data_IF_834622052739
#
_entry.id   IF_834622052739
#
_cell.length_a   1.000
_cell.length_b   1.000
_cell.length_c   1.000
_cell.angle_alpha   90.00
_cell.angle_beta   90.00
_cell.angle_gamma   90.00
#
_symmetry.space_group_name_H-M   'P 1'
#
loop_
_entity.id
_entity.type
_entity.pdbx_description
1 polymer ?
#
# COMPACT_ATOMS: atom_id res chain seq x y z
N UNK A 1 54.44 -21.00 -32.64
CA UNK A 1 53.04 -20.43 -32.76
C UNK A 1 52.56 -20.29 -31.50
N UNK A 2 52.76 -19.30 -31.15
CA UNK A 2 52.17 -18.97 -29.67
C UNK A 2 50.51 -18.36 -30.02
N UNK A 3 49.62 -19.04 -29.40
CA UNK A 3 48.33 -18.66 -29.27
C UNK A 3 48.10 -18.24 -27.83
N UNK A 4 47.51 -16.56 -28.09
CA UNK A 4 47.45 -15.72 -26.67
C UNK A 4 45.79 -16.06 -27.04
N UNK A 5 45.62 -16.66 -25.64
CA UNK A 5 43.71 -16.32 -24.99
C UNK A 5 43.71 -15.44 -24.83
N UNK A 6 42.98 -14.20 -25.17
CA UNK A 6 42.34 -12.91 -24.67
C UNK A 6 40.95 -13.77 -24.04
N UNK A 7 40.68 -14.12 -22.51
CA UNK A 7 40.01 -14.33 -21.81
C UNK A 7 38.81 -13.07 -22.01
N UNK A 8 38.06 -12.75 -22.51
CA UNK A 8 36.96 -11.78 -22.48
C UNK A 8 36.41 -12.40 -21.32
N UNK A 9 36.21 -11.46 -20.11
CA UNK A 9 34.85 -11.93 -18.78
C UNK A 9 33.93 -10.54 -19.25
N UNK A 10 32.72 -11.41 -20.07
CA UNK A 10 31.60 -10.59 -19.58
C UNK A 10 30.82 -10.22 -18.55
N UNK A 11 31.11 -8.77 -17.82
CA UNK A 11 30.16 -8.93 -17.06
C UNK A 11 29.15 -9.10 -17.23
N UNK A 12 27.74 -9.57 -16.77
CA UNK A 12 26.24 -9.65 -16.77
C UNK A 12 25.85 -8.76 -16.13
N UNK A 13 25.55 -7.33 -16.55
CA UNK A 13 25.02 -6.14 -16.01
C UNK A 13 23.39 -7.75 -15.44
N UNK A 14 23.10 -7.64 -14.32
CA UNK A 14 21.76 -8.24 -14.17
C UNK A 14 20.84 -6.35 -13.98
N UNK A 15 20.12 -6.63 -14.70
CA UNK A 15 19.13 -5.35 -14.69
C UNK A 15 18.06 -5.72 -13.89
N UNK A 16 18.16 -4.90 -12.43
CA UNK A 16 17.46 -5.54 -11.81
C UNK A 16 15.99 -4.41 -12.57
N UNK A 17 15.02 -5.26 -12.66
CA UNK A 17 13.67 -4.95 -12.89
C UNK A 17 13.50 -4.34 -11.72
N UNK A 18 13.01 -3.55 -12.30
CA UNK A 18 11.96 -2.43 -10.47
C UNK A 18 11.44 -3.53 -10.82
N UNK A 19 11.24 -3.92 -9.35
CA UNK A 19 10.56 -4.58 -8.27
C UNK A 19 8.76 -3.50 -8.43
N UNK A 20 8.23 -3.58 -8.89
CA UNK A 20 6.67 -2.89 -9.00
C UNK A 20 6.24 -2.94 -7.17
N UNK A 21 6.57 -2.34 -6.54
CA UNK A 21 6.27 -2.19 -5.34
C UNK A 21 5.02 -2.62 -5.01
N UNK A 22 4.70 -3.69 -4.38
CA UNK A 22 3.58 -4.33 -4.28
C UNK A 22 3.10 -3.90 -3.07
N UNK A 23 1.94 -3.01 -2.80
CA UNK A 23 1.67 -2.21 -1.60
C UNK A 23 0.17 -3.73 -1.20
N UNK A 24 0.33 -3.93 0.04
CA UNK A 24 -0.95 -4.93 0.77
C UNK A 24 -1.22 -4.22 1.65
N UNK A 25 -2.70 -4.12 1.23
CA UNK A 25 -3.71 -3.56 2.40
C UNK A 25 -4.83 -4.97 2.96
N UNK A 26 -5.30 -4.74 4.15
CA UNK A 26 -6.37 -5.22 5.15
C UNK A 26 -7.06 -4.42 5.86
N UNK A 27 -8.57 -4.79 5.85
CA UNK A 27 -9.52 -3.85 6.80
C UNK A 27 -9.85 -4.75 7.58
N UNK A 28 -10.10 -4.42 8.86
CA UNK A 28 -10.56 -5.08 10.12
C UNK A 28 -11.52 -4.60 10.85
N UNK A 29 -12.48 -5.48 11.32
CA UNK A 29 -13.52 -4.97 11.73
C UNK A 29 -13.43 -4.38 13.39
N UNK A 30 -11.87 -4.05 13.65
CA UNK A 30 -11.65 -4.10 15.01
C UNK A 30 -10.99 -2.98 14.89
N UNK A 31 -10.59 -2.10 16.26
CA UNK A 31 -9.17 -1.01 16.01
C UNK A 31 -8.51 -1.10 16.28
N UNK A 32 -7.16 -0.65 15.69
CA UNK A 32 -5.64 -1.11 16.04
C UNK A 32 -5.37 -2.96 15.16
N UNK A 33 -6.22 -2.78 14.05
CA UNK A 33 -5.92 -3.97 12.45
C UNK A 33 -5.98 -5.27 13.71
N UNK A 34 -6.80 -5.10 14.81
CA UNK A 34 -7.15 -6.51 15.28
C UNK A 34 -8.63 -7.00 14.67
N UNK A 35 -9.55 -7.89 15.50
CA UNK A 35 -9.95 -8.79 15.21
C UNK A 35 -10.46 -9.51 13.41
N UNK A 36 -11.76 -9.31 13.31
CA UNK A 36 -11.69 -10.20 11.46
C UNK A 36 -11.72 -9.93 10.35
N UNK A 37 -10.49 -9.82 9.46
CA UNK A 37 -10.16 -9.24 8.27
C UNK A 37 -11.83 -9.19 7.78
N UNK A 38 -12.14 -7.95 7.17
CA UNK A 38 -13.23 -7.92 6.36
C UNK A 38 -12.77 -7.65 4.93
N UNK A 39 -11.74 -7.26 4.25
CA UNK A 39 -11.59 -7.46 3.07
C UNK A 39 -9.86 -7.64 3.00
N UNK A 40 -9.28 -7.97 2.06
CA UNK A 40 -7.97 -8.02 1.33
C UNK A 40 -8.12 -7.14 0.03
N UNK A 41 -6.75 -6.32 -0.05
CA UNK A 41 -6.42 -6.01 -1.59
C UNK A 41 -4.68 -6.26 -1.29
N UNK A 42 -4.41 -6.61 -2.42
CA UNK A 42 -2.58 -7.29 -3.12
C UNK A 42 -2.24 -6.91 -4.13
N UNK A 43 -1.06 -5.90 -4.16
CA UNK A 43 -0.08 -5.58 -5.16
C UNK A 43 -0.75 -4.44 -5.93
N UNK A 44 -1.37 -3.25 -5.08
CA UNK A 44 -2.06 -2.10 -5.57
C UNK A 44 -1.09 -1.47 -6.52
N UNK A 45 -1.52 -0.69 -7.27
CA UNK A 45 -0.89 0.44 -7.91
C UNK A 45 -0.70 1.57 -6.99
N UNK A 46 0.30 2.04 -7.61
CA UNK A 46 0.97 4.27 -6.96
C UNK A 46 -0.43 5.02 -7.50
N UNK A 47 -1.14 5.76 -6.46
CA UNK A 47 -1.97 6.95 -6.46
C UNK A 47 -3.43 5.94 -6.77
N UNK A 48 -3.54 4.61 -7.12
CA UNK A 48 -4.83 4.35 -7.21
C UNK A 48 -5.68 3.62 -5.77
N UNK A 49 -6.76 4.32 -6.18
CA UNK A 49 -7.29 4.23 -4.78
C UNK A 49 -8.61 2.76 -5.19
N UNK A 50 -7.88 2.00 -3.87
CA UNK A 50 -8.46 1.38 -3.36
C UNK A 50 -9.99 1.16 -2.81
N UNK A 51 -11.03 0.76 -2.70
CA UNK A 51 -12.00 0.97 -2.26
C UNK A 51 -12.86 -0.85 -2.08
N UNK A 52 -12.95 -0.93 -0.83
CA UNK A 52 -13.86 -1.78 -0.20
C UNK A 52 -15.55 -1.45 -0.43
N UNK A 53 -16.24 -2.68 -1.25
CA UNK A 53 -17.73 -2.29 -1.51
C UNK A 53 -18.54 -2.68 -0.39
N UNK A 54 -17.69 -3.05 0.70
CA UNK A 54 -18.26 -3.77 1.94
C UNK A 54 -17.60 -3.02 2.96
N UNK A 55 -17.00 -2.11 2.16
CA UNK A 55 -15.72 -1.06 3.31
C UNK A 55 -16.25 -0.50 4.66
N UNK A 56 -17.20 0.60 4.08
CA UNK A 56 -18.07 1.28 5.50
C UNK A 56 -17.98 0.73 6.75
N UNK A 57 -17.50 0.24 6.99
CA UNK A 57 -17.44 -0.73 8.62
C UNK A 57 -16.06 -1.10 9.28
N UNK A 58 -14.93 -1.14 8.41
CA UNK A 58 -13.37 -1.12 8.71
C UNK A 58 -13.34 -0.06 9.75
N UNK A 59 -12.50 -0.63 11.26
CA UNK A 59 -12.60 0.00 12.08
C UNK A 59 -10.83 0.51 11.74
N UNK A 60 -10.03 -0.37 11.16
CA UNK A 60 -8.31 -0.37 10.93
C UNK A 60 -8.45 -0.72 9.63
N UNK A 61 -7.12 -0.31 8.83
CA UNK A 61 -6.93 -0.95 7.80
C UNK A 61 -5.18 -0.58 8.32
N UNK A 62 -4.90 -2.03 7.88
CA UNK A 62 -3.12 -2.73 7.78
C UNK A 62 -2.73 -2.40 6.76
N UNK A 63 -1.42 -2.14 6.38
CA UNK A 63 -0.52 -1.94 5.26
C UNK A 63 0.27 -2.17 5.78
N UNK A 64 1.28 -2.90 4.35
CA UNK A 64 2.22 -3.61 4.28
C UNK A 64 3.20 -3.33 3.13
N UNK A 65 4.52 -2.66 2.85
CA UNK A 65 5.10 -2.64 1.56
C UNK A 65 4.77 -1.40 0.99
N UNK A 66 4.87 -0.10 1.58
CA UNK A 66 4.74 1.43 0.99
C UNK A 66 6.05 1.62 0.95
N UNK A 67 6.29 1.95 -0.40
CA UNK A 67 8.15 2.51 -0.54
C UNK A 67 8.59 3.35 0.61
N UNK A 68 9.95 3.52 0.82
CA UNK A 68 10.18 4.45 1.57
C UNK A 68 9.96 5.69 0.93
N UNK A 69 9.88 6.91 1.80
CA UNK A 69 9.37 8.38 0.83
C UNK A 69 8.37 7.95 0.76
N UNK A 70 7.53 6.93 0.43
CA UNK A 70 5.50 7.62 0.16
C UNK A 70 5.06 7.08 1.85
N UNK A 71 4.16 7.69 1.54
CA UNK A 71 2.96 7.68 2.21
C UNK A 71 1.83 6.91 1.94
N UNK A 72 0.90 6.49 2.92
CA UNK A 72 -0.65 5.37 3.08
C UNK A 72 -1.63 6.82 3.20
N UNK A 73 -2.61 6.76 2.56
CA UNK A 73 -3.90 7.68 3.17
C UNK A 73 -5.09 6.37 2.66
N UNK A 74 -5.88 6.82 4.17
CA UNK A 74 -7.06 6.41 4.40
C UNK A 74 -8.44 7.00 4.12
N UNK A 75 -8.78 7.24 3.95
CA UNK A 75 -10.47 7.53 4.07
C UNK A 75 -11.68 7.40 4.62
N UNK A 76 -12.31 7.97 5.30
CA UNK A 76 -13.93 8.20 5.73
C UNK A 76 -14.97 6.98 5.16
N UNK A 77 -15.68 6.20 5.26
CA UNK A 77 -16.60 6.09 4.66
C UNK A 77 -17.69 7.52 4.43
N UNK A 78 -18.53 7.61 3.89
CA UNK A 78 -19.25 9.27 3.85
C UNK A 78 -19.14 10.22 3.04
N UNK A 79 -19.57 10.17 2.49
CA UNK A 79 -19.73 11.54 1.11
C UNK A 79 -18.71 12.18 0.43
N UNK A 80 -18.43 13.36 0.59
CA UNK A 80 -16.72 13.85 -0.50
C UNK A 80 -15.61 13.05 0.00
N UNK A 81 -15.53 12.17 0.40
CA UNK A 81 -14.09 11.46 0.87
C UNK A 81 -14.46 9.92 0.47
N UNK A 82 -15.46 9.48 -0.37
CA UNK A 82 -15.44 8.29 -0.86
C UNK A 82 -14.44 7.80 -2.26
N UNK A 83 -14.16 6.57 -2.06
CA UNK A 83 -13.18 6.30 -3.28
C UNK A 83 -12.02 7.10 -3.08
N UNK A 84 -11.33 7.62 -2.15
CA UNK A 84 -9.61 8.11 -1.91
C UNK A 84 -10.58 9.82 -2.97
N UNK A 85 -11.38 10.40 -2.16
CA UNK A 85 -11.56 11.60 -2.64
C UNK A 85 -11.55 12.64 -1.37
N UNK A 86 -11.46 13.88 -1.91
CA UNK A 86 -11.38 15.10 -0.69
C UNK A 86 -10.25 14.42 0.18
N UNK A 87 -10.04 15.05 1.57
CA UNK A 87 -9.23 14.82 2.50
C UNK A 87 -9.01 13.59 3.08
N UNK A 88 -7.74 12.77 3.60
CA UNK A 88 -7.41 11.54 4.12
C UNK A 88 -7.83 12.24 5.52
N UNK A 89 -8.29 10.75 5.91
CA UNK A 89 -9.17 10.88 7.54
C UNK A 89 -7.40 10.41 8.44
N UNK A 90 -7.04 9.72 7.92
CA UNK A 90 -5.43 9.02 8.53
C UNK A 90 -4.15 9.13 7.37
N UNK A 91 -3.20 9.64 7.50
CA UNK A 91 -1.98 9.72 6.65
C UNK A 91 -1.13 8.75 7.34
N UNK A 92 -0.47 7.74 6.85
CA UNK A 92 0.63 7.04 7.18
C UNK A 92 2.14 7.11 6.78
N UNK A 93 2.97 6.72 7.15
CA UNK A 93 4.58 7.01 6.36
C UNK A 93 4.78 5.37 6.02
N UNK A 94 5.83 5.23 5.22
CA UNK A 94 6.31 3.83 4.40
C UNK A 94 6.79 2.82 5.47
N UNK A 95 6.60 1.85 4.76
CA UNK A 95 6.54 0.53 5.31
C UNK A 95 5.30 -0.43 5.47
N UNK A 96 5.21 -0.73 6.71
CA UNK A 96 4.15 -1.38 7.49
C UNK A 96 3.48 -0.96 8.55
N UNK A 97 1.98 -0.85 8.97
CA UNK A 97 1.48 -0.32 10.08
C UNK A 97 0.37 -0.28 9.77
N UNK A 98 -0.81 0.20 11.13
CA UNK A 98 -2.00 0.05 10.82
C UNK A 98 -2.33 1.65 10.90
N UNK A 99 -3.71 1.86 10.14
CA UNK A 99 -4.78 3.27 10.26
C UNK A 99 -5.99 2.57 10.72
N UNK A 100 -5.88 3.32 12.14
CA UNK A 100 -6.93 3.09 13.12
C UNK A 100 -8.20 4.09 12.65
N UNK A 101 -9.17 3.95 12.23
CA UNK A 101 -10.19 5.05 12.26
C UNK A 101 -11.22 6.03 13.41
N UNK A 102 -10.75 7.19 12.99
CA UNK A 102 -11.02 8.33 14.19
C UNK A 102 -12.48 8.10 14.84
N UNK A 103 -13.16 8.19 15.91
CA UNK A 103 -13.86 7.71 16.80
C UNK A 103 -14.95 7.83 16.12
N UNK A 104 -16.17 7.20 16.12
CA UNK A 104 -17.05 7.27 15.54
C UNK A 104 -17.58 6.88 13.80
N UNK A 105 -15.88 6.50 13.20
CA UNK A 105 -16.54 6.69 12.05
C UNK A 105 -15.46 5.36 11.74
N UNK A 106 -16.19 4.77 10.27
CA UNK A 106 -15.05 3.68 9.52
C UNK A 106 -14.29 3.87 8.55
N UNK A 107 -13.32 3.63 8.41
CA UNK A 107 -12.64 3.37 6.61
C UNK A 107 -13.27 3.07 5.91
N UNK A 108 -12.88 3.27 4.65
CA UNK A 108 -13.59 2.17 3.27
C UNK A 108 -12.93 2.61 2.09
N UNK A 109 -11.86 3.42 2.01
CA UNK A 109 -11.36 3.72 0.51
C UNK A 109 -10.04 3.96 1.31
N UNK A 110 -8.39 3.42 -0.11
CA UNK A 110 -7.57 3.85 0.86
C UNK A 110 -6.16 4.14 -0.76
N UNK A 111 -5.17 4.33 -0.34
CA UNK A 111 -4.45 4.65 -1.55
C UNK A 111 -2.96 4.79 -0.90
N UNK A 112 -1.75 4.59 -1.55
CA UNK A 112 -0.67 5.11 -1.06
C UNK A 112 -0.08 5.78 -2.47
N UNK A 113 0.34 7.03 -1.96
CA UNK A 113 0.79 8.29 -2.88
C UNK A 113 2.16 8.43 -2.80
N UNK A 114 3.24 8.93 -3.27
CA UNK A 114 4.21 9.78 -3.06
C UNK A 114 4.76 10.62 -2.46
N UNK A 115 5.49 10.76 -1.42
CA UNK A 115 5.50 11.76 -0.96
C UNK A 115 6.02 13.29 -1.43
#
# INVERSE_FOLDING_TARGET
MQFNFAIVTAALVAAAAPATATVTFKAHAGADCTGTVLATSNGDPLNTCVYFANGGSAKSISYSGIPKGDKGEFYKSGGETDKCKGSPAVVTGSGSGCATAPAGFNLESFKYVKA
#
